data_IF_700125537473
#
_entry.id   IF_700125537473
#
_cell.length_a   1.000
_cell.length_b   1.000
_cell.length_c   1.000
_cell.angle_alpha   90.00
_cell.angle_beta   90.00
_cell.angle_gamma   90.00
#
_symmetry.space_group_name_H-M   'P 1'
#
loop_
_entity.id
_entity.type
_entity.pdbx_description
1 polymer ?
#
# COMPACT_ATOMS: atom_id res chain seq x y z
N UNK A 1 -10.63 -5.82 -17.94
CA UNK A 1 -9.47 -5.31 -16.67
C UNK A 1 -8.75 -4.92 -17.59
N UNK A 2 -8.23 -5.03 -18.96
CA UNK A 2 -7.27 -4.34 -19.79
C UNK A 2 -7.69 -2.76 -19.68
N UNK A 3 -8.73 -2.39 -20.04
CA UNK A 3 -8.91 -1.37 -20.50
C UNK A 3 -8.89 -0.25 -19.15
N UNK A 4 -9.87 -0.81 -17.96
CA UNK A 4 -9.80 -0.29 -16.71
C UNK A 4 -8.48 0.01 -16.39
N UNK A 5 -7.27 -0.64 -16.10
CA UNK A 5 -6.05 -0.73 -16.27
C UNK A 5 -5.50 0.63 -17.07
N UNK A 6 -5.28 0.47 -18.46
CA UNK A 6 -5.21 1.26 -19.17
C UNK A 6 -6.21 2.98 -18.92
N UNK A 7 -6.96 2.95 -18.70
CA UNK A 7 -8.06 4.29 -18.17
C UNK A 7 -6.97 4.26 -16.23
N UNK A 8 -6.87 3.94 -15.79
CA UNK A 8 -6.07 4.56 -14.33
C UNK A 8 -4.87 5.10 -14.57
N UNK A 9 -3.97 5.05 -15.71
CA UNK A 9 -3.03 5.76 -16.14
C UNK A 9 -3.07 6.95 -16.70
N UNK A 10 -4.70 7.14 -16.97
CA UNK A 10 -5.53 8.62 -17.39
C UNK A 10 -5.29 9.27 -16.48
N UNK A 11 -4.97 10.72 -16.67
CA UNK A 11 -5.63 11.46 -15.36
C UNK A 11 -6.67 11.83 -15.12
N UNK A 12 -7.48 12.23 -16.71
CA UNK A 12 -8.65 12.49 -17.01
C UNK A 12 -9.85 11.34 -16.13
N UNK A 13 -9.24 10.46 -16.68
CA UNK A 13 -10.15 8.67 -16.58
C UNK A 13 -9.63 7.51 -14.96
N UNK A 14 -8.62 8.50 -14.27
CA UNK A 14 -7.91 7.71 -12.84
C UNK A 14 -9.03 7.56 -12.31
N UNK A 15 -9.26 8.24 -11.83
CA UNK A 15 -10.43 8.42 -10.60
C UNK A 15 -11.47 7.10 -10.86
N UNK A 16 -12.50 7.65 -11.59
CA UNK A 16 -13.68 6.91 -11.96
C UNK A 16 -12.95 4.98 -12.46
N UNK A 17 -11.82 4.98 -13.31
CA UNK A 17 -11.19 3.54 -13.45
C UNK A 17 -10.79 3.06 -12.09
N UNK A 18 -9.93 3.92 -10.78
CA UNK A 18 -9.79 3.42 -9.65
C UNK A 18 -11.07 2.94 -9.23
N UNK A 19 -12.01 3.36 -9.18
CA UNK A 19 -13.31 2.89 -8.61
C UNK A 19 -13.61 1.54 -9.32
N UNK A 20 -14.04 1.19 -10.57
CA UNK A 20 -14.11 -0.14 -11.22
C UNK A 20 -13.48 -1.14 -11.08
N UNK A 21 -12.08 -0.48 -10.74
CA UNK A 21 -10.87 -1.41 -10.33
C UNK A 21 -11.31 -2.25 -8.73
N UNK A 22 -11.23 -1.32 -8.02
CA UNK A 22 -11.49 -1.41 -6.59
C UNK A 22 -12.48 -2.53 -6.68
N UNK A 23 -14.04 -2.27 -7.29
CA UNK A 23 -14.95 -2.80 -7.23
C UNK A 23 -14.86 -4.40 -7.88
N UNK A 24 -14.46 -4.58 -9.18
CA UNK A 24 -14.20 -5.54 -9.81
C UNK A 24 -13.12 -6.84 -8.97
N UNK A 25 -12.12 -6.41 -7.95
CA UNK A 25 -10.89 -6.86 -6.80
C UNK A 25 -12.10 -7.44 -5.89
N UNK A 26 -13.07 -7.16 -5.57
CA UNK A 26 -13.52 -7.74 -4.42
C UNK A 26 -14.13 -8.92 -4.70
N UNK A 27 -14.54 -9.23 -6.52
CA UNK A 27 -14.73 -11.13 -6.59
C UNK A 27 -12.85 -11.65 -6.27
N UNK A 28 -12.56 -12.48 -5.92
CA UNK A 28 -11.16 -13.23 -5.68
C UNK A 28 -10.53 -13.33 -6.60
N UNK A 29 -11.96 -14.17 -8.07
CA UNK A 29 -10.94 -14.71 -8.83
C UNK A 29 -10.23 -13.71 -9.82
N UNK A 30 -10.75 -12.47 -9.93
CA UNK A 30 -10.35 -11.58 -10.57
C UNK A 30 -8.80 -10.95 -10.19
N UNK A 31 -8.42 -11.26 -9.30
CA UNK A 31 -7.17 -10.80 -8.75
C UNK A 31 -6.12 -10.91 -9.62
N UNK A 32 -5.71 -12.36 -10.21
CA UNK A 32 -4.55 -12.77 -10.67
C UNK A 32 -4.77 -12.20 -11.75
N UNK A 33 -5.59 -12.47 -12.67
CA UNK A 33 -6.12 -11.94 -14.04
C UNK A 33 -6.14 -10.04 -13.95
N UNK A 34 -6.09 -9.11 -12.86
CA UNK A 34 -5.70 -7.58 -12.41
C UNK A 34 -4.42 -7.75 -12.61
N UNK A 35 -3.19 -8.62 -11.71
CA UNK A 35 -2.26 -8.84 -11.71
C UNK A 35 -1.20 -9.11 -12.94
N UNK A 36 -2.01 -10.28 -13.70
CA UNK A 36 -1.20 -10.32 -15.24
C UNK A 36 -1.60 -9.79 -16.35
N UNK A 37 -2.84 -8.04 -16.05
CA UNK A 37 -2.71 -7.23 -16.52
C UNK A 37 -1.91 -5.85 -16.46
N UNK A 38 -0.76 -6.11 -15.23
CA UNK A 38 -0.25 -5.06 -15.14
C UNK A 38 -1.10 -4.00 -13.88
N UNK A 39 -2.60 -4.31 -13.26
CA UNK A 39 -2.80 -3.60 -12.49
C UNK A 39 -2.36 -3.11 -10.81
N UNK A 40 -1.47 -3.31 -10.19
CA UNK A 40 -0.57 -3.34 -9.96
C UNK A 40 0.34 -1.99 -9.99
N UNK A 41 1.18 -2.30 -10.44
CA UNK A 41 1.92 -0.82 -11.20
C UNK A 41 1.09 0.22 -11.98
N UNK A 42 0.33 0.22 -12.33
CA UNK A 42 -0.98 0.94 -12.98
C UNK A 42 -1.41 2.04 -11.40
N UNK A 43 -1.88 0.94 -10.41
CA UNK A 43 -2.37 1.52 -9.16
C UNK A 43 -1.13 2.20 -8.38
N UNK A 44 -0.17 1.70 -8.12
CA UNK A 44 1.19 2.84 -7.82
C UNK A 44 1.24 4.05 -8.52
N UNK A 45 1.38 3.85 -9.91
CA UNK A 45 1.36 5.40 -10.55
C UNK A 45 0.49 6.07 -10.19
N UNK A 46 -0.53 5.78 -10.23
CA UNK A 46 -1.62 6.78 -9.71
C UNK A 46 -1.88 7.08 -8.16
N UNK A 47 -1.74 6.45 -7.40
CA UNK A 47 -1.20 6.88 -6.49
C UNK A 47 -0.27 7.88 -6.55
N UNK A 48 0.71 7.86 -7.08
CA UNK A 48 2.22 8.75 -7.15
C UNK A 48 1.41 9.92 -7.81
N UNK A 49 0.62 10.24 -8.61
CA UNK A 49 0.35 10.93 -9.67
C UNK A 49 -1.20 11.69 -9.09
N UNK A 50 -1.88 11.27 -8.27
CA UNK A 50 -2.94 12.03 -7.62
C UNK A 50 -1.98 12.35 -6.31
N UNK A 51 -1.07 12.18 -6.18
CA UNK A 51 -0.49 13.13 -4.08
C UNK A 51 -0.98 12.13 -3.30
N UNK A 52 -0.21 12.21 -1.76
CA UNK A 52 -0.50 11.35 -0.76
C UNK A 52 -2.03 11.57 -0.46
N UNK A 53 -2.90 12.80 -0.64
CA UNK A 53 -3.99 13.11 0.10
C UNK A 53 -5.26 13.13 -1.17
N UNK A 54 -4.70 12.58 -2.00
CA UNK A 54 -6.01 12.88 -3.58
C UNK A 54 -6.94 11.72 -3.42
N UNK A 55 -7.80 12.37 -4.15
CA UNK A 55 -9.21 11.62 -4.22
C UNK A 55 -9.17 10.08 -5.02
N UNK A 56 -8.15 10.06 -5.69
CA UNK A 56 -7.63 8.81 -6.86
C UNK A 56 -6.74 8.00 -5.78
N UNK A 57 -5.93 8.22 -5.31
CA UNK A 57 -4.77 7.45 -4.36
C UNK A 57 -5.78 6.62 -3.28
N UNK A 58 -6.73 7.28 -2.49
CA UNK A 58 -7.48 6.34 -1.94
C UNK A 58 -7.98 4.96 -2.12
N UNK A 59 -8.76 5.29 -3.61
CA UNK A 59 -9.29 3.94 -4.42
C UNK A 59 -8.25 2.87 -4.86
N UNK A 60 -6.95 3.52 -5.15
CA UNK A 60 -6.12 2.80 -5.38
C UNK A 60 -5.14 2.25 -4.33
N UNK A 61 -5.17 2.81 -3.59
CA UNK A 61 -4.59 1.57 -2.37
C UNK A 61 -5.06 0.84 -1.96
N UNK A 62 -6.91 0.96 -1.64
CA UNK A 62 -7.37 -0.05 -1.52
C UNK A 62 -8.01 -1.35 -2.51
N UNK A 63 -7.64 -0.81 -3.80
CA UNK A 63 -7.01 -1.89 -4.66
C UNK A 63 -5.65 -2.77 -4.79
N UNK A 64 -5.02 -1.84 -4.38
CA UNK A 64 -3.46 -2.46 -4.15
C UNK A 64 -3.38 -3.30 -3.13
N UNK A 65 -4.50 -3.12 -1.57
CA UNK A 65 -4.22 -4.14 -0.69
C UNK A 65 -4.98 -5.09 -0.74
N UNK A 66 -6.15 -5.18 -2.09
CA UNK A 66 -6.54 -6.47 -2.49
C UNK A 66 -5.78 -7.34 -3.50
N UNK A 67 -4.99 -6.51 -4.56
CA UNK A 67 -4.27 -6.96 -5.09
C UNK A 67 -3.08 -8.10 -4.21
N UNK A 68 -2.21 -7.47 -3.20
CA UNK A 68 -1.56 -8.15 -2.26
C UNK A 68 -2.03 -9.56 -1.76
N UNK A 69 -3.16 -9.71 -1.85
CA UNK A 69 -3.68 -10.69 -1.25
C UNK A 69 -3.51 -11.86 -2.25
N UNK A 70 -3.05 -11.86 -3.33
CA UNK A 70 -2.06 -12.89 -4.08
C UNK A 70 -0.70 -13.14 -3.97
N UNK A 71 -0.15 -13.82 -4.01
CA UNK A 71 1.59 -13.80 -4.05
C UNK A 71 2.03 -12.82 -4.95
N UNK A 72 1.68 -13.23 -6.38
CA UNK A 72 2.61 -12.78 -7.24
C UNK A 72 2.02 -10.66 -7.03
N UNK A 73 0.86 -10.79 -7.08
CA UNK A 73 0.42 -9.06 -6.59
C UNK A 73 1.13 -8.34 -5.39
N UNK A 74 1.18 -9.07 -3.98
CA UNK A 74 2.17 -8.51 -3.96
C UNK A 74 4.10 -8.32 -3.72
N UNK A 75 4.09 -9.55 -4.83
CA UNK A 75 5.76 -9.57 -5.10
C UNK A 75 6.00 -8.60 -6.31
N UNK A 76 4.98 -7.99 -7.17
CA UNK A 76 4.66 -6.78 -7.93
C UNK A 76 5.29 -5.61 -7.44
N UNK A 77 3.75 -5.17 -6.54
CA UNK A 77 4.10 -4.53 -5.77
C UNK A 77 5.21 -3.77 -4.96
N UNK A 78 6.05 -4.69 -4.21
CA UNK A 78 7.16 -4.68 -3.77
C UNK A 78 8.08 -4.25 -5.05
N UNK A 79 8.72 -4.92 -6.20
CA UNK A 79 9.21 -4.45 -7.14
C UNK A 79 9.34 -3.06 -7.71
N UNK A 80 8.27 -2.50 -7.92
CA UNK A 80 8.08 -1.37 -8.38
C UNK A 80 8.79 0.08 -7.13
N UNK A 81 9.66 0.56 -7.97
CA UNK A 81 10.89 1.44 -7.54
C UNK A 81 9.84 2.52 -6.95
N UNK A 82 8.94 2.86 -7.02
CA UNK A 82 8.08 3.82 -6.16
C UNK A 82 7.32 3.61 -5.42
N UNK A 83 7.29 2.01 -5.00
CA UNK A 83 6.05 1.56 -3.80
C UNK A 83 6.56 2.39 -2.05
N UNK A 84 7.75 2.22 -1.86
CA UNK A 84 8.29 2.77 -0.40
C UNK A 84 7.87 3.86 -0.54
N UNK A 85 8.18 4.88 -1.26
CA UNK A 85 8.23 6.62 -0.99
C UNK A 85 6.46 7.02 -1.17
N UNK A 86 5.83 6.11 -2.27
CA UNK A 86 4.39 6.56 -2.65
C UNK A 86 3.24 5.97 -1.08
N UNK A 87 3.48 5.12 -0.60
CA UNK A 87 3.28 4.11 0.61
C UNK A 87 3.60 5.00 1.65
N UNK A 88 4.69 5.29 1.76
CA UNK A 88 5.09 6.29 3.09
C UNK A 88 4.77 7.21 2.93
N UNK A 89 4.80 8.57 2.17
CA UNK A 89 3.55 9.75 1.49
C UNK A 89 2.25 9.22 1.81
N UNK A 90 1.98 8.48 1.49
CA UNK A 90 0.01 8.11 1.48
C UNK A 90 -0.23 8.21 3.37
N UNK A 91 0.82 7.49 3.74
CA UNK A 91 0.84 6.95 5.34
C UNK A 91 0.42 7.96 6.25
N UNK A 92 1.36 8.97 6.07
CA UNK A 92 1.84 10.38 6.74
C UNK A 92 0.40 11.29 6.15
N UNK A 93 0.22 11.77 4.86
CA UNK A 93 -0.57 12.32 4.31
C UNK A 93 -2.04 12.19 4.67
N UNK A 94 -2.55 10.60 4.29
CA UNK A 94 -4.17 10.35 4.73
C UNK A 94 -4.38 10.09 5.78
N UNK A 95 -5.47 10.48 6.08
CA UNK A 95 -6.50 9.73 7.61
C UNK A 95 -7.22 8.55 7.13
N UNK A 96 -7.96 7.81 8.30
CA UNK A 96 -8.80 6.87 8.03
C UNK A 96 -8.72 5.99 6.63
N UNK A 97 -9.72 5.50 5.93
CA UNK A 97 -9.45 4.43 5.12
C UNK A 97 -8.27 4.44 4.15
N UNK A 98 -7.62 5.66 3.97
CA UNK A 98 -6.64 5.80 2.92
C UNK A 98 -4.97 5.58 3.33
N UNK A 99 -4.96 5.83 4.80
CA UNK A 99 -4.07 5.52 5.94
C UNK A 99 -4.03 4.22 6.08
N UNK A 100 -5.58 3.67 6.66
CA UNK A 100 -5.37 2.28 6.48
C UNK A 100 -5.13 0.75 5.59
N UNK A 101 -5.44 1.17 4.59
CA UNK A 101 -5.09 1.21 3.27
C UNK A 101 -3.81 0.72 3.12
N UNK A 102 -2.99 2.13 3.02
CA UNK A 102 -1.34 1.80 2.76
C UNK A 102 -0.73 1.19 3.69
N UNK A 103 -1.40 1.07 5.26
CA UNK A 103 -0.42 0.51 6.18
C UNK A 103 -0.95 -1.06 5.93
N UNK A 104 -1.87 -1.39 5.14
CA UNK A 104 -2.14 -2.86 4.24
C UNK A 104 -1.49 -3.05 3.31
N UNK A 105 -0.85 -2.31 3.11
CA UNK A 105 0.08 -2.96 1.22
C UNK A 105 1.41 -2.95 2.30
N UNK A 106 1.59 -2.18 3.03
CA UNK A 106 3.09 -2.14 3.31
C UNK A 106 3.33 -3.45 4.27
N UNK A 107 2.07 -3.87 5.25
CA UNK A 107 2.34 -5.23 5.72
C UNK A 107 2.26 -6.19 5.12
N UNK A 108 0.98 -6.34 3.94
CA UNK A 108 1.46 -7.43 2.44
C UNK A 108 2.78 -7.69 2.11
N UNK A 109 3.49 -6.07 1.86
CA UNK A 109 4.95 -6.64 0.84
C UNK A 109 6.37 -6.54 1.68
N UNK A 110 5.80 -6.20 3.19
CA UNK A 110 7.06 -6.00 3.94
C UNK A 110 6.84 -6.84 5.65
N UNK A 111 5.73 -7.52 5.27
CA UNK A 111 5.51 -8.49 6.48
C UNK A 111 6.00 -9.83 6.61
N UNK A 112 6.26 -10.75 7.75
CA UNK A 112 6.49 -11.65 7.90
C UNK A 112 8.25 -11.84 7.14
N UNK A 113 8.65 -12.94 6.63
CA UNK A 113 10.22 -12.62 5.59
C UNK A 113 10.61 -11.73 4.90
N UNK A 114 10.14 -11.06 4.34
CA UNK A 114 9.94 -9.96 3.83
C UNK A 114 10.92 -8.79 4.30
N UNK A 115 10.32 -8.19 5.75
CA UNK A 115 10.58 -7.43 6.86
C UNK A 115 12.42 -7.06 6.70
N UNK A 116 13.02 -8.03 6.80
CA UNK A 116 14.23 -7.53 6.39
C UNK A 116 14.72 -6.96 5.36
N UNK A 117 13.64 -6.55 4.53
CA UNK A 117 13.95 -5.93 3.25
C UNK A 117 13.81 -4.86 3.06
N UNK A 118 12.69 -3.98 4.38
CA UNK A 118 11.83 -2.88 4.61
C UNK A 118 12.75 -2.13 4.39
N UNK A 119 12.90 -0.89 3.28
CA UNK A 119 13.22 0.27 3.74
C UNK A 119 12.99 1.25 4.73
N UNK A 120 14.16 2.07 5.80
CA UNK A 120 13.90 2.45 6.70
C UNK A 120 12.73 3.57 6.77
N UNK A 121 12.03 4.19 5.73
CA UNK A 121 10.75 5.25 5.51
C UNK A 121 9.80 4.29 6.01
N UNK A 122 9.81 2.85 5.59
CA UNK A 122 8.69 2.54 5.48
C UNK A 122 8.38 2.00 7.76
N UNK A 123 9.22 1.85 8.05
CA UNK A 123 9.10 1.69 9.43
C UNK A 123 8.84 2.94 10.28
N UNK A 124 9.41 4.17 10.01
CA UNK A 124 9.31 5.72 10.39
C UNK A 124 7.86 5.94 10.24
N UNK A 125 7.45 5.45 8.89
CA UNK A 125 6.04 6.53 8.65
C UNK A 125 4.72 5.59 9.51
N UNK A 126 5.27 4.20 9.54
CA UNK A 126 4.16 3.56 10.56
C UNK A 126 4.23 3.74 11.66
N UNK A 127 5.36 4.32 12.06
CA UNK A 127 5.69 4.70 14.02
C UNK A 127 4.97 5.88 14.02
N UNK A 128 4.52 6.86 13.00
CA UNK A 128 4.24 8.04 13.05
C UNK A 128 2.85 8.25 12.95
N UNK A 129 2.45 7.10 11.72
CA UNK A 129 0.95 6.93 11.64
C UNK A 129 -0.24 6.05 12.69
N UNK A 130 0.71 5.43 14.22
CA UNK A 130 0.40 4.91 15.01
C UNK A 130 0.71 6.29 16.03
N UNK A 131 1.21 6.62 15.97
CA UNK A 131 0.64 7.98 16.91
C UNK A 131 -0.13 8.81 17.07
N UNK A 132 -0.54 9.12 15.61
CA UNK A 132 -2.15 9.65 15.10
C UNK A 132 -3.47 8.62 15.23
N UNK A 133 -4.35 9.37 14.45
CA UNK A 133 -5.89 9.31 14.18
C UNK A 133 -5.09 7.96 13.05
N UNK A 134 -5.41 6.81 13.53
CA UNK A 134 -5.82 5.40 12.80
C UNK A 134 -6.74 4.41 13.43
N UNK A 135 -7.31 3.51 12.38
CA UNK A 135 -8.56 2.59 12.39
C UNK A 135 -7.83 1.77 13.95
N UNK A 136 -8.39 1.13 14.18
CA UNK A 136 -8.41 -0.45 14.62
C UNK A 136 -7.44 -1.61 14.01
N UNK A 137 -8.14 -1.57 12.83
CA UNK A 137 -7.23 -2.76 11.75
C UNK A 137 -6.22 -1.96 11.63
N UNK A 138 -5.76 -0.35 11.38
CA UNK A 138 -4.53 -0.14 10.69
C UNK A 138 -3.51 -0.43 11.81
N UNK A 139 -3.77 -0.05 13.25
CA UNK A 139 -3.36 -0.21 14.07
C UNK A 139 -2.77 -1.62 14.14
N UNK A 140 -3.84 -2.76 14.19
CA UNK A 140 -3.58 -4.12 14.09
C UNK A 140 -2.14 -4.59 13.01
N UNK A 141 -2.51 -3.80 12.23
CA UNK A 141 -1.18 -4.37 10.65
C UNK A 141 -0.26 -3.87 11.07
N UNK A 142 -0.10 -2.67 11.34
CA UNK A 142 0.82 -1.47 11.51
C UNK A 142 1.95 -2.33 12.74
N UNK A 143 1.45 -2.61 13.73
CA UNK A 143 2.28 -3.04 14.87
C UNK A 143 2.79 -4.73 14.31
N UNK A 144 2.03 -5.25 14.01
CA UNK A 144 2.72 -6.72 12.93
C UNK A 144 3.63 -6.41 12.14
N UNK A 145 3.56 -5.34 11.35
CA UNK A 145 4.71 -5.13 10.75
C UNK A 145 5.69 -4.64 11.26
N UNK A 146 5.61 -3.97 12.63
CA UNK A 146 6.95 -2.94 13.31
C UNK A 146 7.30 -4.09 14.07
N UNK A 147 6.68 -5.11 14.63
CA UNK A 147 7.39 -6.45 15.28
C UNK A 147 7.84 -6.93 13.92
N UNK A 148 8.00 -7.31 12.92
CA UNK A 148 8.10 -8.26 11.78
C UNK A 148 10.06 -7.27 11.74
N UNK A 149 9.64 -6.30 11.52
CA UNK A 149 11.15 -5.68 11.63
C UNK A 149 11.98 -5.46 12.59
N UNK A 150 11.53 -5.31 13.63
CA UNK A 150 12.30 -5.56 15.13
C UNK A 150 13.14 -7.19 14.92
N UNK A 151 12.26 -7.70 14.49
CA UNK A 151 12.48 -9.29 14.81
C UNK A 151 13.72 -9.75 13.53
N UNK A 152 13.88 -8.38 12.90
CA UNK A 152 14.84 -8.60 11.44
C UNK A 152 15.77 -7.56 11.53
N UNK A 153 16.19 -6.67 12.50
CA UNK A 153 17.14 -5.72 13.02
C UNK A 153 16.74 -4.37 12.21
N UNK A 154 15.16 -4.58 11.17
CA UNK A 154 14.95 -3.15 10.33
C UNK A 154 14.30 -2.05 11.11
N UNK A 155 14.15 -2.10 12.41
CA UNK A 155 13.28 -0.69 12.82
C UNK A 155 14.73 0.11 13.90
N UNK A 156 15.07 1.01 13.36
CA UNK A 156 16.04 1.79 14.46
C UNK A 156 14.90 2.37 14.82
N UNK A 157 14.33 1.91 16.33
CA UNK A 157 14.21 2.94 17.74
C UNK A 157 15.03 3.49 18.49
N UNK A 158 14.64 5.03 18.39
CA UNK A 158 15.67 5.79 19.64
C UNK A 158 15.63 4.31 20.45
N UNK A 159 16.53 4.07 21.01
CA UNK A 159 17.09 3.47 22.39
C UNK A 159 16.58 4.47 23.28
N UNK A 160 15.29 4.44 24.23
CA UNK A 160 15.20 5.82 24.95
C UNK A 160 16.40 5.64 26.29
N UNK A 161 17.19 6.33 26.67
CA UNK A 161 18.19 6.47 26.98
C UNK A 161 17.83 6.80 28.71
N UNK A 162 18.47 5.49 29.10
CA UNK A 162 18.39 5.78 30.79
C UNK A 162 18.48 6.89 31.35
#
# INVERSE_FOLDING_TARGET
MAGVVAALRVPASARPAAKVLLALLLADHNRRTAVETGAASAAIEAVVASGPAGATAERALAALELLCRVAEGAAEVRAHSATSAALAGAVEGMAGRGRECAIGVMAAIYGGPAAGSAPPEVGRAVVVAMQGECSSRGRRKGAQLLRAMQECGRLELPTDGC
#
